data_IF_741595270621
#
_entry.id   IF_741595270621
#
_cell.length_a   1.000
_cell.length_b   1.000
_cell.length_c   1.000
_cell.angle_alpha   90.00
_cell.angle_beta   90.00
_cell.angle_gamma   90.00
#
_symmetry.space_group_name_H-M   'P 1'
#
loop_
_entity.id
_entity.type
_entity.pdbx_description
1 polymer ?
#
# COMPACT_ATOMS: atom_id res chain seq x y z
N UNK A 1 7.94 34.70 -18.06
CA UNK A 1 8.85 33.54 -17.59
C UNK A 1 8.11 33.13 -17.98
N UNK A 2 8.97 32.12 -19.41
CA UNK A 2 8.92 31.24 -19.77
C UNK A 2 9.01 29.58 -19.39
N UNK A 3 8.45 28.67 -19.11
CA UNK A 3 8.90 27.03 -18.92
C UNK A 3 8.26 26.53 -20.33
N UNK A 4 8.92 25.81 -20.98
CA UNK A 4 8.22 25.04 -21.79
C UNK A 4 9.08 23.96 -22.00
N UNK A 5 8.65 22.84 -21.40
CA UNK A 5 8.79 21.20 -21.70
C UNK A 5 7.99 20.15 -21.11
N UNK A 6 7.67 19.87 -22.43
CA UNK A 6 7.31 18.06 -22.21
C UNK A 6 6.41 17.65 -21.17
N UNK A 7 4.81 17.12 -21.77
CA UNK A 7 4.43 16.03 -21.72
C UNK A 7 4.24 15.62 -19.82
N UNK A 8 3.60 16.41 -19.44
CA UNK A 8 3.03 16.02 -17.87
C UNK A 8 1.85 15.36 -17.93
N UNK A 9 1.49 13.99 -18.45
CA UNK A 9 0.50 13.65 -17.90
C UNK A 9 -0.25 13.59 -16.45
N UNK A 10 -1.63 13.88 -16.61
CA UNK A 10 -2.39 13.85 -15.81
C UNK A 10 -2.20 12.94 -14.94
N UNK A 11 -1.92 12.78 -13.19
CA UNK A 11 -1.78 11.44 -12.71
C UNK A 11 -2.46 10.51 -12.83
N UNK A 12 -4.33 10.96 -12.99
CA UNK A 12 -5.26 9.57 -13.66
C UNK A 12 -4.48 9.13 -14.78
N UNK A 13 -4.37 10.12 -15.65
CA UNK A 13 -3.81 9.51 -17.03
C UNK A 13 -2.64 8.22 -16.72
N UNK A 14 -1.72 8.49 -15.52
CA UNK A 14 -0.08 7.74 -15.44
C UNK A 14 -1.20 6.16 -14.73
N UNK A 15 -2.08 6.77 -14.03
CA UNK A 15 -3.09 5.74 -13.24
C UNK A 15 -3.90 4.69 -14.72
N UNK A 16 -4.53 4.91 -15.42
CA UNK A 16 -4.94 4.71 -16.55
C UNK A 16 -4.21 3.63 -17.58
N UNK A 17 -3.38 4.70 -17.90
CA UNK A 17 -2.39 3.51 -18.25
C UNK A 17 -0.69 3.24 -17.84
N UNK A 18 -1.12 2.39 -16.78
CA UNK A 18 -0.02 1.58 -15.62
C UNK A 18 0.28 0.45 -16.64
N UNK A 19 1.31 0.17 -17.34
CA UNK A 19 2.12 -1.32 -17.97
C UNK A 19 2.55 -1.75 -16.69
N UNK A 20 3.16 -3.29 -17.52
CA UNK A 20 3.55 -4.08 -16.32
C UNK A 20 4.48 -3.65 -15.96
N UNK A 21 5.67 -2.81 -16.81
CA UNK A 21 6.78 -2.37 -16.79
C UNK A 21 6.54 -1.71 -14.70
N UNK A 22 5.29 -0.91 -14.89
CA UNK A 22 5.23 -0.11 -13.46
C UNK A 22 5.23 -0.81 -12.48
N UNK A 23 4.26 -2.13 -12.55
CA UNK A 23 3.90 -3.49 -11.81
C UNK A 23 5.12 -4.31 -11.18
N UNK A 24 6.40 -4.16 -12.24
CA UNK A 24 7.72 -4.59 -12.44
C UNK A 24 8.54 -3.89 -11.48
N UNK A 25 8.77 -2.66 -11.22
CA UNK A 25 9.35 -1.87 -10.75
C UNK A 25 8.87 -1.66 -9.22
N UNK A 26 7.49 -1.92 -8.45
CA UNK A 26 6.82 -1.77 -7.75
C UNK A 26 6.91 -3.06 -7.02
N UNK A 27 7.22 -4.15 -7.50
CA UNK A 27 7.21 -5.09 -7.16
C UNK A 27 9.01 -5.39 -6.66
N UNK A 28 9.73 -5.09 -7.44
CA UNK A 28 11.27 -4.85 -7.05
C UNK A 28 11.82 -4.08 -5.77
N UNK A 29 11.07 -2.59 -5.54
CA UNK A 29 11.30 -1.80 -4.85
C UNK A 29 10.58 -2.23 -3.51
N UNK A 30 9.55 -3.29 -3.84
CA UNK A 30 9.16 -4.18 -2.60
C UNK A 30 9.09 -4.66 -2.00
N UNK A 31 10.66 -5.30 -2.76
CA UNK A 31 11.16 -6.71 -2.14
C UNK A 31 12.79 -6.40 -1.65
N UNK A 32 12.89 -4.97 -1.97
CA UNK A 32 14.33 -4.63 -1.66
C UNK A 32 14.00 -4.21 0.43
N UNK A 33 12.56 -3.87 0.38
CA UNK A 33 11.98 -3.02 2.27
C UNK A 33 11.59 -4.14 2.76
N UNK A 34 11.63 -5.66 2.41
CA UNK A 34 11.22 -6.55 3.12
C UNK A 34 11.85 -7.30 4.14
N UNK A 35 12.34 -7.21 5.63
CA UNK A 35 13.48 -7.32 6.71
C UNK A 35 12.06 -8.62 7.59
N UNK A 36 12.61 -8.46 8.74
CA UNK A 36 12.21 -9.86 9.43
C UNK A 36 10.97 -9.26 10.08
N UNK A 37 10.76 -8.00 10.86
CA UNK A 37 9.54 -7.59 10.96
C UNK A 37 8.55 -7.23 10.11
N UNK A 38 9.44 -6.73 8.84
CA UNK A 38 8.49 -7.02 7.54
C UNK A 38 7.46 -8.06 7.60
N UNK A 39 7.77 -9.11 7.80
CA UNK A 39 7.43 -10.33 7.09
C UNK A 39 7.04 -10.80 8.64
N UNK A 40 7.06 -10.49 10.24
CA UNK A 40 6.10 -11.01 11.12
C UNK A 40 5.52 -10.11 10.99
N UNK A 41 4.95 -8.95 10.81
CA UNK A 41 3.86 -8.34 10.45
C UNK A 41 2.79 -8.19 9.56
N UNK A 42 3.51 -8.99 8.73
CA UNK A 42 2.32 -9.43 7.85
C UNK A 42 1.75 -11.31 7.97
N UNK A 43 2.50 -11.85 8.63
CA UNK A 43 1.75 -12.81 9.43
C UNK A 43 1.27 -12.74 10.93
N UNK A 44 1.10 -11.76 11.25
CA UNK A 44 0.75 -11.65 12.97
C UNK A 44 -0.34 -11.06 13.17
N UNK A 45 -1.22 -10.68 12.17
CA UNK A 45 -2.34 -10.22 12.38
C UNK A 45 -3.48 -11.07 12.53
N UNK A 46 -4.33 -11.10 13.67
CA UNK A 46 -5.22 -12.30 13.66
C UNK A 46 -6.81 -11.66 13.41
N UNK A 47 -6.52 -10.70 13.36
CA UNK A 47 -7.86 -10.27 12.53
C UNK A 47 -8.80 -9.65 13.47
N UNK A 48 -8.63 -9.69 14.87
CA UNK A 48 -9.24 -9.16 16.30
C UNK A 48 -10.33 -7.82 16.13
N UNK A 49 -9.85 -6.76 14.99
CA UNK A 49 -10.89 -5.76 14.64
C UNK A 49 -11.01 -4.17 15.64
N UNK A 50 -9.45 -4.24 16.51
CA UNK A 50 -9.02 -3.48 17.49
C UNK A 50 -8.83 -2.18 16.85
N UNK A 51 -7.72 -2.18 15.57
CA UNK A 51 -7.29 -1.20 14.91
C UNK A 51 -8.29 -0.06 14.33
N UNK A 52 -9.76 -0.70 14.06
CA UNK A 52 -10.71 -0.43 13.48
C UNK A 52 -11.04 0.74 14.44
N UNK A 53 -11.07 0.58 15.81
CA UNK A 53 -11.70 1.40 16.64
C UNK A 53 -11.44 2.76 16.57
N UNK A 54 -9.72 2.78 16.59
CA UNK A 54 -8.83 3.87 16.71
C UNK A 54 -8.60 4.77 15.39
N UNK A 55 -9.06 4.00 13.99
CA UNK A 55 -9.17 4.53 12.84
C UNK A 55 -10.16 5.70 12.58
N UNK A 56 -9.62 6.80 12.73
CA UNK A 56 -10.25 8.32 12.31
C UNK A 56 -11.24 7.99 11.15
N UNK A 57 -10.94 7.25 9.95
CA UNK A 57 -11.11 7.49 8.42
C UNK A 57 -12.43 6.36 8.64
N UNK A 58 -12.12 4.99 9.51
CA UNK A 58 -13.24 4.10 10.06
C UNK A 58 -14.12 4.26 10.69
N UNK A 59 -13.81 5.54 11.53
CA UNK A 59 -15.14 6.35 12.80
C UNK A 59 -15.54 6.55 12.32
N UNK A 60 -15.46 7.48 10.43
CA UNK A 60 -16.35 8.47 10.35
C UNK A 60 -16.99 8.02 9.69
N UNK A 61 -16.27 7.28 8.28
CA UNK A 61 -16.90 6.57 6.87
C UNK A 61 -17.57 5.51 7.00
N UNK A 62 -17.44 4.61 8.32
CA UNK A 62 -17.57 3.56 8.46
C UNK A 62 -17.43 2.14 7.66
N UNK A 63 -17.05 2.56 6.40
CA UNK A 63 -16.04 2.14 5.46
C UNK A 63 -15.40 0.81 6.21
N UNK A 64 -15.53 -0.63 5.57
CA UNK A 64 -14.70 -1.64 5.37
C UNK A 64 -13.13 -1.47 4.71
N UNK A 65 -13.19 -0.96 3.78
CA UNK A 65 -11.86 -0.41 2.86
C UNK A 65 -11.00 0.66 4.18
N UNK A 66 -11.19 1.51 4.89
CA UNK A 66 -10.68 2.96 6.25
C UNK A 66 -10.05 1.56 7.22
N UNK A 67 -10.74 0.25 7.52
CA UNK A 67 -9.95 -0.83 8.59
C UNK A 67 -8.44 -0.80 8.14
N UNK A 68 -7.55 -0.74 9.23
CA UNK A 68 -6.21 -0.91 8.93
C UNK A 68 -5.84 -1.98 8.70
N UNK A 69 -6.54 -3.25 9.26
CA UNK A 69 -6.07 -4.39 8.97
C UNK A 69 -6.41 -5.00 7.60
N UNK A 70 -7.63 -4.64 6.74
CA UNK A 70 -7.81 -5.02 5.69
C UNK A 70 -6.87 -3.57 4.45
N UNK A 71 -6.13 -2.60 4.79
CA UNK A 71 -5.12 -1.95 4.22
C UNK A 71 -3.91 -3.04 4.35
N UNK A 72 -3.55 -3.34 5.31
CA UNK A 72 -1.97 -4.90 5.46
C UNK A 72 -2.71 -5.74 4.85
N UNK A 73 -4.20 -6.02 4.58
CA UNK A 73 -4.78 -7.31 3.90
C UNK A 73 -4.08 -7.02 2.72
N UNK A 74 -4.30 -5.82 1.74
CA UNK A 74 -4.08 -5.68 0.67
C UNK A 74 -2.56 -6.11 0.22
N UNK A 75 -1.89 -5.50 1.05
CA UNK A 75 -0.32 -5.58 1.36
C UNK A 75 0.06 -6.89 1.44
N UNK A 76 -0.28 -7.37 2.41
CA UNK A 76 -0.21 -9.37 2.45
C UNK A 76 -0.74 -10.06 1.20
N UNK A 77 -1.50 -9.75 0.58
CA UNK A 77 -2.07 -10.98 -0.45
C UNK A 77 -0.76 -10.66 -1.79
N UNK A 78 -0.09 -9.54 -1.90
CA UNK A 78 1.19 -9.41 -2.50
C UNK A 78 2.21 -10.18 -2.26
N UNK A 79 2.73 -9.97 -0.56
CA UNK A 79 3.60 -10.57 -0.07
C UNK A 79 3.58 -12.18 -0.47
N UNK A 80 1.98 -12.89 0.03
CA UNK A 80 1.91 -14.18 0.06
C UNK A 80 2.16 -14.88 -1.44
N UNK A 81 1.67 -13.68 -2.39
CA UNK A 81 2.12 -14.28 -3.74
C UNK A 81 3.39 -14.47 -4.09
N UNK A 82 4.03 -13.63 -3.53
CA UNK A 82 6.19 -13.51 -4.55
C UNK A 82 6.81 -14.33 -2.84
N UNK A 83 6.59 -14.46 -1.54
CA UNK A 83 7.58 -14.85 -0.45
C UNK A 83 6.43 -16.34 0.12
N UNK A 84 5.29 -16.80 -0.15
CA UNK A 84 4.82 -17.73 0.13
C UNK A 84 4.76 -19.27 -0.63
N UNK A 85 5.63 -20.43 -0.23
CA UNK A 85 5.73 -21.39 -1.29
C UNK A 85 4.78 -21.88 -1.32
N UNK A 86 3.56 -22.04 -0.38
CA UNK A 86 2.21 -22.43 -0.37
C UNK A 86 1.70 -22.07 -1.39
N UNK A 87 1.24 -20.44 -1.36
CA UNK A 87 0.77 -19.45 -1.79
C UNK A 87 1.07 -19.10 -3.27
N UNK A 88 2.42 -19.94 -3.58
CA UNK A 88 2.58 -19.81 -5.07
C UNK A 88 1.73 -20.90 -5.66
N UNK A 89 1.90 -22.50 -5.11
CA UNK A 89 0.88 -23.45 -5.56
C UNK A 89 -0.50 -23.32 -5.64
N UNK A 90 -0.99 -23.27 -4.24
CA UNK A 90 -2.48 -22.53 -4.36
C UNK A 90 -3.61 -21.07 -3.68
N UNK A 91 -3.01 -20.65 -5.02
CA UNK A 91 -3.14 -19.03 -4.86
C UNK A 91 -4.91 -18.75 -3.86
N UNK A 92 -5.54 -19.39 -4.29
CA UNK A 92 -6.99 -19.26 -3.93
C UNK A 92 -7.05 -19.78 -2.89
N UNK A 93 -6.28 -20.29 -1.85
CA UNK A 93 -6.23 -20.75 -0.05
C UNK A 93 -6.21 -19.72 0.14
N UNK A 94 -5.00 -18.71 0.03
CA UNK A 94 -3.76 -18.09 0.62
C UNK A 94 -4.23 -16.83 0.29
N UNK A 95 -5.49 -16.34 -0.63
CA UNK A 95 -5.69 -15.56 -1.30
C UNK A 95 -5.15 -14.19 -1.95
N UNK A 96 -3.65 -15.10 -2.18
CA UNK A 96 -2.71 -14.17 -3.21
C UNK A 96 -3.14 -13.86 -4.04
N UNK A 97 -2.54 -12.95 -4.50
CA UNK A 97 -2.84 -12.21 -5.72
C UNK A 97 -1.60 -11.64 -6.61
N UNK A 98 -1.62 -11.49 -7.67
CA UNK A 98 -0.55 -11.08 -8.76
C UNK A 98 -0.67 -9.39 -8.11
N UNK A 99 0.54 -8.79 -8.54
CA UNK A 99 0.23 -7.11 -8.69
C UNK A 99 -0.06 -6.95 -9.74
N UNK A 100 -1.53 -6.37 -10.05
CA UNK A 100 -1.72 -5.94 -11.33
C UNK A 100 -2.66 -4.71 -11.11
N UNK A 101 -2.96 -4.09 -12.17
CA UNK A 101 -3.35 -2.64 -12.67
C UNK A 101 -4.22 -2.37 -11.50
N UNK A 102 -5.58 -3.23 -11.89
CA UNK A 102 -6.52 -2.59 -10.34
C UNK A 102 -5.83 -2.89 -8.99
N UNK A 103 -5.27 -3.48 -8.48
CA UNK A 103 -4.36 -3.71 -7.37
C UNK A 103 -3.83 -2.81 -7.29
N UNK A 104 -2.69 -1.72 -7.88
CA UNK A 104 -2.01 -0.70 -7.89
C UNK A 104 -2.95 0.46 -7.89
N UNK A 105 -4.15 0.67 -8.26
CA UNK A 105 -5.02 1.40 -8.23
C UNK A 105 -5.88 1.37 -6.75
N UNK A 106 -6.21 0.34 -6.48
CA UNK A 106 -6.73 0.22 -4.98
C UNK A 106 -5.19 0.45 -4.09
N UNK A 107 -3.90 0.09 -3.88
CA UNK A 107 -2.94 0.61 -3.21
C UNK A 107 -2.97 1.97 -3.03
N UNK A 108 -2.75 2.65 -4.20
CA UNK A 108 -2.78 4.37 -4.37
C UNK A 108 -4.23 4.65 -3.46
N UNK A 109 -5.43 4.15 -3.92
CA UNK A 109 -6.53 4.89 -3.56
C UNK A 109 -6.46 4.39 -1.80
N UNK A 110 -5.98 3.33 -1.21
CA UNK A 110 -6.13 2.92 0.24
C UNK A 110 -4.84 3.28 0.75
N UNK A 111 -4.11 3.39 -0.06
CA UNK A 111 -2.62 3.72 1.35
C UNK A 111 -2.56 5.36 1.24
N UNK A 112 -2.52 5.95 0.10
CA UNK A 112 -2.85 7.33 -0.15
C UNK A 112 -3.37 8.14 0.58
N UNK A 113 -5.28 7.75 0.02
CA UNK A 113 -6.17 8.54 0.06
C UNK A 113 -7.01 8.17 1.51
N UNK A 114 -7.06 7.26 2.16
CA UNK A 114 -7.66 6.64 3.20
C UNK A 114 -6.76 6.17 4.33
N UNK A 115 -5.12 7.01 4.05
CA UNK A 115 -4.37 6.78 5.64
C UNK A 115 -3.52 7.77 5.49
N UNK A 116 -3.48 8.61 6.55
CA UNK A 116 -2.66 9.76 7.31
C UNK A 116 -1.25 8.96 7.68
N UNK A 117 -0.81 7.64 8.45
CA UNK A 117 0.14 7.47 8.59
C UNK A 117 0.02 7.74 10.27
N UNK A 118 -1.09 7.99 10.77
CA UNK A 118 -0.82 8.70 12.17
C UNK A 118 -0.51 7.94 13.14
N UNK A 119 -0.23 6.33 13.27
CA UNK A 119 0.11 5.43 13.92
C UNK A 119 -0.75 4.78 14.99
N UNK A 120 -1.55 5.40 14.97
CA UNK A 120 -3.06 5.06 16.15
C UNK A 120 -3.22 3.68 16.11
N UNK A 121 -3.29 2.72 14.86
CA UNK A 121 -3.32 1.65 14.90
C UNK A 121 -2.48 0.67 15.08
N UNK A 122 -0.90 0.85 14.92
CA UNK A 122 -0.19 0.57 15.65
C UNK A 122 -0.12 0.45 17.54
N UNK A 123 -0.46 1.73 18.17
CA UNK A 123 -0.59 1.69 19.59
C UNK A 123 -1.28 0.93 20.44
N UNK A 124 -2.54 0.97 19.60
CA UNK A 124 -3.83 -0.23 19.94
C UNK A 124 -3.56 -1.26 19.33
N UNK A 125 -2.47 -1.90 19.00
CA UNK A 125 -2.19 -3.40 18.74
C UNK A 125 -1.65 -3.71 19.56
N UNK A 126 -2.72 -5.19 20.52
CA UNK A 126 -2.07 -6.02 21.23
C UNK A 126 -1.34 -7.39 20.41
N UNK A 127 -1.24 -7.25 19.15
CA UNK A 127 -0.06 -8.25 18.63
C UNK A 127 1.08 -7.40 18.22
N UNK A 128 1.00 -6.24 18.28
CA UNK A 128 2.43 -5.18 18.28
C UNK A 128 2.86 -5.06 16.83
N UNK A 129 1.73 -5.11 15.33
CA UNK A 129 1.72 -4.86 14.38
C UNK A 129 2.21 -3.44 13.78
N UNK A 130 3.18 -3.17 13.86
CA UNK A 130 3.55 -1.80 12.99
C UNK A 130 2.95 -1.75 11.46
N UNK A 131 1.64 -1.53 11.47
CA UNK A 131 0.42 -1.13 10.30
C UNK A 131 1.36 0.31 9.39
N UNK A 132 1.68 1.42 9.86
CA UNK A 132 2.15 2.23 9.40
C UNK A 132 3.75 2.76 9.10
N UNK A 133 4.57 1.06 9.33
CA UNK A 133 5.95 0.90 8.94
C UNK A 133 5.27 0.22 7.34
N UNK A 134 4.40 -1.00 7.52
CA UNK A 134 4.34 -1.91 6.19
C UNK A 134 3.49 -0.79 5.23
N UNK A 135 3.03 0.50 5.74
CA UNK A 135 2.39 1.20 4.39
C UNK A 135 2.64 2.16 4.28
N UNK A 136 4.09 2.57 4.72
CA UNK A 136 5.58 3.43 3.91
C UNK A 136 6.04 3.22 3.62
N UNK A 137 6.54 1.69 3.51
CA UNK A 137 7.34 0.84 2.03
C UNK A 137 6.31 0.59 1.13
N UNK A 138 5.37 0.53 1.18
CA UNK A 138 4.33 0.16 0.00
C UNK A 138 4.29 1.55 -0.49
N UNK A 139 3.96 2.81 -0.14
CA UNK A 139 4.04 3.63 -0.20
C UNK A 139 5.27 4.26 -1.26
N UNK A 140 6.61 4.24 -0.73
CA UNK A 140 7.68 3.97 -1.36
C UNK A 140 7.66 3.25 -2.51
N UNK A 141 7.36 2.24 -2.59
CA UNK A 141 7.19 1.38 -3.55
C UNK A 141 6.61 2.09 -4.79
N UNK A 142 5.41 2.71 -4.68
CA UNK A 142 4.94 3.11 -5.39
C UNK A 142 5.19 4.57 -5.96
N UNK A 143 5.81 5.38 -5.15
CA UNK A 143 6.69 6.60 -5.60
C UNK A 143 7.52 6.42 -6.45
N UNK A 144 8.79 4.95 -6.85
CA UNK A 144 9.50 4.57 -7.34
C UNK A 144 9.03 4.30 -8.80
N UNK A 145 7.51 4.18 -8.49
CA UNK A 145 7.02 3.72 -9.90
C UNK A 145 6.13 5.14 -10.37
N UNK A 146 6.64 6.77 -9.89
CA UNK A 146 5.95 7.85 -10.06
C UNK A 146 4.52 7.76 -9.94
N UNK A 147 3.51 6.80 -9.11
CA UNK A 147 2.30 7.07 -8.68
C UNK A 147 2.05 7.74 -7.52
N UNK A 148 2.87 8.68 -7.14
CA UNK A 148 2.68 9.67 -5.79
C UNK A 148 1.39 10.53 -6.17
N UNK A 149 -0.02 10.85 -5.66
CA UNK A 149 -0.48 11.45 -5.81
C UNK A 149 -0.03 13.34 -5.87
N UNK A 150 -0.90 13.96 -6.81
CA UNK A 150 -0.22 15.42 -7.31
C UNK A 150 -0.20 16.23 -5.80
N UNK A 151 -0.93 16.25 -5.27
CA UNK A 151 -0.80 16.95 -3.87
C UNK A 151 0.29 16.54 -3.46
N UNK A 152 0.47 15.75 -2.82
CA UNK A 152 2.09 14.98 -2.09
C UNK A 152 3.03 14.97 -2.92
N UNK A 153 2.76 14.84 -4.27
CA UNK A 153 4.39 15.27 -4.70
C UNK A 153 4.37 16.71 -5.33
N UNK A 154 3.61 17.74 -4.87
CA UNK A 154 3.71 18.98 -4.74
C UNK A 154 4.66 19.43 -3.82
N UNK A 155 4.65 18.88 -2.52
CA UNK A 155 5.28 18.86 -1.15
C UNK A 155 6.76 18.81 -1.45
N UNK A 156 7.13 17.88 -2.40
CA UNK A 156 8.60 16.97 -2.65
C UNK A 156 8.99 18.58 -3.51
N UNK A 157 8.81 18.46 -4.12
CA UNK A 157 8.64 19.23 -5.57
C UNK A 157 9.13 20.57 -5.26
N UNK A 158 8.39 21.21 -3.89
CA UNK A 158 8.93 22.20 -3.12
C UNK A 158 9.98 22.57 -2.84
N UNK A 159 10.27 21.31 -1.77
CA UNK A 159 11.41 21.36 -0.44
C UNK A 159 12.70 21.55 -1.16
#
# INVERSE_FOLDING_TARGET
MTKNSKNEQSFDDRLDNLSEENCLIIKNEFKKLINYDFAAFLNTCVHCGLCADTCHYYIVDKNPKNIPANKLGLINKVFNRYFGLFAKIIPALYGSKVLNKDMVKEWVDSLFGRCTLCGRCALNCTMGINIPYIIRAARGALAAARLVPPGLQSTVDTA
#
